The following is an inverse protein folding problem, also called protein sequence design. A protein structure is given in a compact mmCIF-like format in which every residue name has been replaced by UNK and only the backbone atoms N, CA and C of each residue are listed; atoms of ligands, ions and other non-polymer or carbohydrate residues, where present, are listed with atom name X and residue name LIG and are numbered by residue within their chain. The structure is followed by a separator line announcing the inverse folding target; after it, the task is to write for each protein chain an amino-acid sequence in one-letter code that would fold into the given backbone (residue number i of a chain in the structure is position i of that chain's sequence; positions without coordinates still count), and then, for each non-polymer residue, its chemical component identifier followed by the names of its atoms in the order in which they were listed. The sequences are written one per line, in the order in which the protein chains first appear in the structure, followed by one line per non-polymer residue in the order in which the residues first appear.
data_IF_221117803706
#
_entry.id   IF_221117803706
#
_cell.length_a   1.000
_cell.length_b   1.000
_cell.length_c   1.000
_cell.angle_alpha   90.00
_cell.angle_beta   90.00
_cell.angle_gamma   90.00
#
_symmetry.space_group_name_H-M   'P 1'
#
loop_
_entity.id
_entity.type
_entity.pdbx_description
1 polymer ?
#
# COMPACT_ATOMS: atom_id res chain seq x y z
N UNK A 1 23.55 -29.34 53.33
CA UNK A 1 22.57 -28.93 52.42
C UNK A 1 21.69 -29.40 51.47
N UNK A 2 20.41 -29.99 52.01
CA UNK A 2 19.31 -31.03 51.55
C UNK A 2 19.21 -30.13 49.85
N UNK A 3 19.31 -30.73 49.02
CA UNK A 3 19.16 -30.88 47.21
C UNK A 3 17.63 -30.10 47.17
N UNK A 4 17.39 -28.77 47.19
CA UNK A 4 15.89 -28.60 47.09
C UNK A 4 15.08 -28.46 45.37
N UNK A 5 16.64 -28.77 44.58
CA UNK A 5 15.97 -29.78 42.95
C UNK A 5 14.76 -30.22 43.11
N UNK A 6 14.53 -31.72 44.42
CA UNK A 6 13.58 -32.13 44.76
C UNK A 6 12.39 -32.52 45.19
N UNK A 7 11.59 -31.12 45.45
CA UNK A 7 10.73 -31.18 46.04
C UNK A 7 9.68 -30.72 44.76
N UNK A 8 8.38 -31.32 45.48
CA UNK A 8 7.02 -31.73 44.92
C UNK A 8 6.98 -30.11 43.89
N UNK A 9 7.03 -29.26 44.56
CA UNK A 9 6.59 -27.79 44.39
C UNK A 9 7.87 -26.97 43.32
N UNK A 10 8.84 -27.86 42.64
CA UNK A 10 10.17 -27.83 42.08
C UNK A 10 10.16 -28.28 40.57
N UNK A 11 8.75 -29.45 40.53
CA UNK A 11 8.70 -29.97 39.27
C UNK A 11 7.53 -28.77 38.52
N UNK A 12 7.65 -28.79 37.28
CA UNK A 12 6.13 -28.09 36.80
C UNK A 12 5.54 -29.24 36.38
N UNK A 13 4.39 -28.94 36.64
CA UNK A 13 2.99 -29.31 36.87
C UNK A 13 3.17 -30.28 35.82
N UNK A 14 3.10 -29.92 34.18
CA UNK A 14 3.68 -30.53 33.06
C UNK A 14 4.44 -31.43 32.83
N UNK A 15 4.55 -32.90 32.75
CA UNK A 15 5.57 -33.74 32.12
C UNK A 15 6.08 -33.31 30.79
N UNK A 16 6.98 -33.74 30.16
CA UNK A 16 7.77 -33.48 28.98
C UNK A 16 7.17 -33.65 28.15
N UNK A 17 6.10 -34.81 28.06
CA UNK A 17 5.46 -34.77 26.71
C UNK A 17 3.92 -33.88 26.62
N UNK A 18 3.65 -33.67 27.87
CA UNK A 18 2.65 -32.51 27.94
C UNK A 18 2.90 -30.77 27.61
N UNK A 19 4.54 -31.00 27.65
CA UNK A 19 4.68 -29.32 27.24
C UNK A 19 4.95 -29.21 25.48
N UNK A 20 4.81 -30.90 25.77
CA UNK A 20 5.74 -30.81 23.89
C UNK A 20 4.25 -31.00 22.98
N UNK A 21 3.46 -31.29 23.37
CA UNK A 21 1.78 -31.17 23.03
C UNK A 21 1.83 -29.67 22.66
N UNK A 22 1.37 -29.13 24.87
CA UNK A 22 1.79 -27.50 24.95
C UNK A 22 1.89 -26.92 23.82
N UNK A 23 3.57 -26.61 23.57
CA UNK A 23 4.22 -25.84 22.75
C UNK A 23 3.94 -26.62 21.23
N UNK A 24 3.33 -27.53 21.12
CA UNK A 24 2.75 -27.29 19.49
C UNK A 24 1.58 -27.17 19.29
N UNK A 25 0.87 -26.52 20.35
CA UNK A 25 -0.59 -26.70 20.22
C UNK A 25 -0.75 -24.78 20.63
N UNK A 26 -0.18 -24.72 21.74
CA UNK A 26 -0.28 -23.18 22.43
C UNK A 26 0.88 -22.18 22.69
N UNK A 27 1.20 -21.39 22.54
CA UNK A 27 2.40 -20.26 22.17
C UNK A 27 2.37 -19.88 21.01
N UNK A 28 3.90 -18.92 20.87
CA UNK A 28 4.03 -18.16 19.75
C UNK A 28 4.92 -19.90 18.57
N UNK A 29 4.76 -20.33 17.84
CA UNK A 29 5.48 -21.49 17.04
C UNK A 29 6.31 -20.33 16.01
N UNK A 30 7.91 -21.11 15.42
CA UNK A 30 8.46 -20.53 15.08
C UNK A 30 8.73 -21.95 14.12
N UNK A 31 8.70 -22.02 12.70
CA UNK A 31 8.84 -23.08 12.07
C UNK A 31 9.56 -22.78 10.41
N UNK A 32 11.49 -23.36 10.67
CA UNK A 32 11.81 -23.20 9.42
C UNK A 32 11.07 -23.61 8.30
N UNK A 33 10.79 -23.04 7.26
CA UNK A 33 10.44 -23.09 6.06
C UNK A 33 11.54 -23.83 5.07
N UNK A 34 11.69 -24.91 4.57
CA UNK A 34 12.03 -25.60 3.24
C UNK A 34 12.52 -24.81 1.99
N UNK A 35 13.40 -25.34 0.82
CA UNK A 35 13.13 -25.00 -0.45
C UNK A 35 12.42 -24.74 -1.26
N UNK A 36 11.51 -25.90 -0.96
CA UNK A 36 9.86 -26.17 -1.82
C UNK A 36 9.10 -25.36 -1.38
N UNK A 37 9.28 -24.81 -0.02
CA UNK A 37 8.08 -23.66 0.39
C UNK A 37 8.64 -21.94 -0.20
N UNK A 38 9.33 -21.74 -0.76
CA UNK A 38 10.16 -20.55 -1.07
C UNK A 38 9.95 -20.44 -2.88
N UNK A 39 9.88 -19.22 -3.46
CA UNK A 39 9.53 -18.81 -4.65
C UNK A 39 10.95 -19.16 -5.09
N UNK A 40 10.76 -19.69 -6.57
CA UNK A 40 12.05 -19.84 -7.24
C UNK A 40 12.83 -18.25 -7.93
N UNK A 41 13.67 -18.26 -8.06
CA UNK A 41 14.08 -17.34 -8.57
C UNK A 41 13.67 -16.88 -10.24
N UNK A 42 12.73 -17.27 -10.62
CA UNK A 42 12.65 -17.01 -11.96
C UNK A 42 11.28 -17.47 -12.35
N UNK A 43 10.80 -17.57 -10.78
CA UNK A 43 8.87 -17.48 -11.08
C UNK A 43 8.19 -16.48 -10.81
N UNK A 44 6.95 -15.98 -11.39
CA UNK A 44 6.11 -14.81 -10.98
C UNK A 44 5.58 -14.51 -9.53
N UNK A 45 5.69 -13.62 -9.31
CA UNK A 45 4.97 -13.33 -7.75
C UNK A 45 3.59 -13.00 -7.90
N UNK A 46 2.85 -13.05 -8.91
CA UNK A 46 1.54 -13.52 -8.67
C UNK A 46 0.86 -14.96 -9.42
N UNK A 47 1.32 -15.41 -10.45
CA UNK A 47 0.67 -16.77 -11.22
C UNK A 47 2.26 -18.21 -10.27
N UNK A 48 2.75 -17.52 -9.26
CA UNK A 48 3.94 -18.69 -9.34
C UNK A 48 4.76 -19.68 -9.89
N UNK A 49 4.03 -19.61 -11.10
CA UNK A 49 4.68 -20.47 -12.43
C UNK A 49 6.01 -19.75 -13.21
N UNK A 50 7.03 -20.46 -13.76
CA UNK A 50 7.83 -19.89 -14.31
C UNK A 50 7.59 -19.00 -15.15
N UNK A 51 8.63 -17.98 -15.14
CA UNK A 51 7.43 -16.25 -15.66
C UNK A 51 7.91 -16.46 -16.95
N UNK A 52 6.59 -16.20 -17.87
CA UNK A 52 6.46 -15.87 -19.43
C UNK A 52 6.59 -14.89 -19.53
N UNK A 53 7.64 -14.13 -20.73
CA UNK A 53 8.11 -12.67 -20.67
C UNK A 53 8.46 -11.94 -19.66
N UNK A 54 9.50 -12.35 -18.90
CA UNK A 54 9.47 -11.95 -17.42
C UNK A 54 9.32 -10.46 -17.24
N UNK A 55 8.96 -9.85 -16.19
CA UNK A 55 9.19 -8.40 -16.04
C UNK A 55 9.32 -7.86 -14.66
N UNK A 56 10.07 -7.10 -14.84
CA UNK A 56 10.53 -6.87 -12.97
C UNK A 56 10.31 -5.14 -12.85
N UNK A 57 9.82 -5.13 -11.57
CA UNK A 57 9.65 -4.04 -10.97
C UNK A 57 10.29 -2.80 -10.91
N UNK A 58 10.62 -1.73 -9.83
CA UNK A 58 12.13 -0.91 -9.66
C UNK A 58 12.12 -1.47 -8.51
N UNK A 59 11.53 -2.69 -7.81
CA UNK A 59 12.09 -3.15 -6.17
C UNK A 59 12.86 -4.55 -6.81
N UNK A 60 12.51 -4.55 -7.90
CA UNK A 60 12.93 -6.03 -8.47
C UNK A 60 12.21 -7.37 -8.50
N UNK A 61 10.62 -7.25 -8.01
CA UNK A 61 10.08 -8.06 -7.70
C UNK A 61 9.64 -8.43 -9.42
N UNK A 62 9.88 -9.91 -10.10
CA UNK A 62 9.40 -10.64 -11.40
C UNK A 62 7.91 -11.08 -11.37
N UNK A 63 7.71 -10.95 -12.17
CA UNK A 63 6.44 -11.61 -12.80
C UNK A 63 6.29 -11.69 -14.61
N UNK A 64 4.78 -12.05 -14.84
CA UNK A 64 4.59 -12.28 -16.27
C UNK A 64 4.03 -11.03 -16.54
N UNK A 65 4.49 -10.60 -18.03
CA UNK A 65 3.80 -9.28 -18.43
C UNK A 65 2.25 -9.74 -18.33
N UNK A 66 1.62 -10.67 -18.74
CA UNK A 66 0.13 -10.73 -18.78
C UNK A 66 -0.28 -10.23 -17.26
N UNK A 67 -0.01 -10.94 -16.45
CA UNK A 67 -0.39 -11.35 -15.27
C UNK A 67 -0.10 -9.93 -14.35
N UNK A 68 0.85 -9.35 -14.66
CA UNK A 68 0.90 -7.91 -14.04
C UNK A 68 0.05 -6.81 -14.93
N UNK A 69 -0.57 -6.94 -15.95
CA UNK A 69 -0.96 -5.85 -16.54
C UNK A 69 -2.85 -6.24 -16.28
N UNK A 70 -2.96 -6.95 -15.92
CA UNK A 70 -4.62 -7.94 -15.53
C UNK A 70 -4.82 -7.59 -14.33
N UNK A 71 -3.38 -7.62 -13.42
CA UNK A 71 -3.50 -6.81 -11.81
C UNK A 71 -3.64 -5.88 -11.97
N UNK A 72 -2.89 -4.81 -12.65
CA UNK A 72 -2.56 -3.37 -12.46
C UNK A 72 -4.40 -2.81 -13.28
N UNK A 73 -4.82 -3.06 -14.05
CA UNK A 73 -6.19 -2.94 -14.95
C UNK A 73 -7.53 -3.47 -13.75
N UNK A 74 -6.80 -4.18 -12.66
CA UNK A 74 -7.89 -5.21 -11.78
C UNK A 74 -8.32 -3.38 -10.36
N UNK A 75 -6.53 -2.95 -10.14
CA UNK A 75 -6.53 -2.17 -9.47
C UNK A 75 -6.97 -0.66 -9.82
N UNK A 76 -6.73 -0.34 -11.42
CA UNK A 76 -7.75 0.69 -11.41
C UNK A 76 -9.20 0.89 -11.42
N UNK A 77 -9.67 -0.37 -11.96
CA UNK A 77 -10.95 -0.54 -11.99
C UNK A 77 -11.52 -0.51 -10.71
N UNK A 78 -10.97 -0.85 -9.47
CA UNK A 78 -11.18 -0.56 -7.97
C UNK A 78 -10.77 0.59 -7.49
N UNK A 79 -9.86 1.20 -7.87
CA UNK A 79 -9.55 2.41 -7.86
C UNK A 79 -10.59 3.57 -8.40
N UNK A 80 -11.10 3.08 -9.50
CA UNK A 80 -11.81 3.93 -10.05
C UNK A 80 -13.07 3.95 -9.44
N UNK A 81 -14.03 2.85 -8.66
CA UNK A 81 -15.03 2.48 -8.26
C UNK A 81 -14.94 3.11 -6.49
N UNK A 82 -13.73 3.22 -5.89
CA UNK A 82 -13.48 3.74 -4.43
C UNK A 82 -13.55 5.01 -4.86
N UNK A 83 -13.05 6.02 -5.93
CA UNK A 83 -13.18 7.59 -6.76
C UNK A 83 -14.32 7.78 -6.29
N UNK A 84 -15.70 7.33 -7.43
CA UNK A 84 -16.81 7.30 -7.40
C UNK A 84 -17.46 7.38 -6.67
N UNK A 85 -17.16 6.07 -5.43
CA UNK A 85 -17.71 5.95 -3.96
C UNK A 85 -17.94 7.39 -3.20
N UNK A 86 -16.14 7.80 -3.35
CA UNK A 86 -15.50 9.06 -2.65
C UNK A 86 -16.36 10.44 -2.77
N UNK A 87 -16.21 10.46 -4.29
CA UNK A 87 -16.85 11.62 -5.16
C UNK A 87 -18.40 11.70 -4.54
N UNK A 88 -18.95 10.51 -4.63
CA UNK A 88 -20.43 10.39 -4.55
C UNK A 88 -20.44 11.32 -2.42
N UNK A 89 -19.85 10.69 -1.86
CA UNK A 89 -19.97 10.55 -0.22
C UNK A 89 -19.53 12.57 -0.43
N UNK A 90 -18.60 13.21 -0.93
CA UNK A 90 -18.58 13.96 -0.74
C UNK A 90 -19.67 15.14 -1.32
N UNK A 91 -19.78 14.93 -2.56
CA UNK A 91 -21.50 15.69 -2.89
C UNK A 91 -22.13 15.54 -1.83
N UNK A 92 -22.65 15.04 -1.77
CA UNK A 92 -23.87 14.36 -0.29
C UNK A 92 -23.33 15.73 0.96
N UNK A 93 -22.28 15.23 1.31
CA UNK A 93 -21.69 16.31 2.24
C UNK A 93 -21.58 17.30 1.71
N UNK A 94 -21.57 17.70 0.65
CA UNK A 94 -21.68 19.65 -0.06
C UNK A 94 -22.66 20.12 0.01
N UNK A 95 -23.69 19.14 -0.12
CA UNK A 95 -24.84 19.14 -0.59
C UNK A 95 -25.84 19.87 1.16
N UNK A 96 -25.08 18.64 1.95
CA UNK A 96 -25.62 18.76 3.61
C UNK A 96 -25.06 20.27 4.22
N UNK A 97 -23.72 20.83 3.67
CA UNK A 97 -22.67 21.53 4.20
C UNK A 97 -23.73 23.05 3.58
N UNK A 98 -23.93 23.14 2.29
CA UNK A 98 -24.81 24.10 1.52
C UNK A 98 -25.99 24.10 2.41
N UNK A 99 -27.20 23.25 3.00
CA UNK A 99 -28.53 23.39 3.39
C UNK A 99 -28.47 23.56 4.56
N UNK A 100 -27.00 23.39 5.21
CA UNK A 100 -27.11 23.84 6.95
C UNK A 100 -26.60 24.97 6.51
N UNK A 101 -25.86 25.41 5.72
CA UNK A 101 -25.23 27.03 5.55
C UNK A 101 -26.71 27.97 5.51
N UNK A 102 -27.37 27.68 4.97
CA UNK A 102 -28.71 28.61 4.40
C UNK A 102 -29.50 28.48 5.64
N UNK A 103 -30.07 27.31 6.28
CA UNK A 103 -31.00 27.35 7.13
C UNK A 103 -30.04 28.01 8.26
N UNK A 104 -28.78 28.06 8.22
CA UNK A 104 -28.39 29.14 9.41
C UNK A 104 -28.48 30.37 9.25
N UNK A 105 -28.49 31.33 8.10
CA UNK A 105 -28.96 32.31 7.86
C UNK A 105 -30.00 33.15 7.44
N UNK A 106 -30.96 31.57 7.54
CA UNK A 106 -32.56 31.96 7.65
C UNK A 106 -32.35 32.02 9.18
N UNK A 107 -31.96 31.32 10.37
CA UNK A 107 -32.16 31.52 11.71
C UNK A 107 -31.47 32.91 12.14
N UNK A 108 -30.46 33.16 11.68
CA UNK A 108 -29.63 34.91 11.70
C UNK A 108 -30.62 35.78 11.41
N UNK A 109 -31.25 35.98 10.36
CA UNK A 109 -32.66 36.71 9.42
C UNK A 109 -33.56 36.65 10.64
N UNK A 110 -33.86 35.18 11.10
CA UNK A 110 -35.62 35.84 12.01
C UNK A 110 -34.77 36.07 13.49
N UNK A 111 -33.72 35.66 14.14
CA UNK A 111 -33.47 36.47 15.62
C UNK A 111 -33.17 37.67 15.35
N UNK A 112 -32.95 38.64 13.89
CA UNK A 112 -32.68 39.49 13.68
C UNK A 112 -33.95 40.48 13.83
N UNK A 113 -35.28 39.89 12.87
CA UNK A 113 -36.11 40.46 13.04
C UNK A 113 -36.97 40.07 14.12
N UNK A 114 -36.65 39.05 14.48
CA UNK A 114 -37.48 39.31 16.47
C UNK A 114 -37.01 39.67 17.22
N UNK A 115 -35.84 39.93 17.14
CA UNK A 115 -35.15 41.09 17.73
C UNK A 115 -35.69 42.34 17.51
N UNK A 116 -35.71 43.15 16.11
CA UNK A 116 -36.19 44.25 15.52
C UNK A 116 -38.09 44.51 16.29
N UNK A 117 -38.84 43.23 16.32
CA UNK A 117 -39.90 43.70 16.45
C UNK A 117 -40.05 43.53 17.77
N UNK A 118 -38.87 42.54 18.81
CA UNK A 118 -39.00 42.77 20.26
C UNK A 118 -38.82 44.09 20.61
N UNK A 119 -38.17 44.96 19.93
CA UNK A 119 -37.82 46.39 20.44
C UNK A 119 -39.13 46.87 20.68
N UNK A 120 -40.58 47.05 20.06
CA UNK A 120 -41.83 47.48 19.95
C UNK A 120 -42.13 46.85 21.30
N UNK A 121 -42.30 45.50 22.19
CA UNK A 121 -42.54 45.06 23.32
C UNK A 121 -41.65 43.98 24.02
N UNK A 122 -41.45 45.38 24.89
CA UNK A 122 -41.42 45.09 26.26
C UNK A 122 -40.31 46.03 27.23
N UNK A 123 -40.49 46.72 28.00
CA UNK A 123 -39.85 46.83 29.33
C UNK A 123 -39.32 45.89 29.82
N UNK A 124 -38.37 46.24 30.41
CA UNK A 124 -37.58 45.05 31.74
C UNK A 124 -37.41 43.73 31.03
N UNK A 125 -36.20 43.50 31.58
CA UNK A 125 -35.39 42.49 32.16
C UNK A 125 -34.90 41.15 31.58
N UNK A 126 -33.51 40.79 31.53
CA UNK A 126 -32.74 39.71 31.45
C UNK A 126 -31.33 39.40 30.98
N UNK A 127 -30.22 40.26 31.78
CA UNK A 127 -28.80 40.00 31.75
C UNK A 127 -28.76 38.66 32.38
N UNK A 128 -27.86 37.58 31.29
CA UNK A 128 -26.90 36.98 32.66
C UNK A 128 -25.03 37.21 31.71
N UNK A 129 -24.29 37.16 33.00
CA UNK A 129 -22.79 37.07 32.51
C UNK A 129 -21.78 38.47 32.35
N UNK A 130 -21.38 38.56 33.36
CA UNK A 130 -20.06 40.06 33.98
C UNK A 130 -20.08 40.56 35.30
N UNK A 131 -19.42 39.78 36.56
CA UNK A 131 -19.78 41.03 37.59
C UNK A 131 -18.63 41.65 37.32
N UNK A 132 -19.17 42.97 37.95
CA UNK A 132 -18.08 43.99 39.18
C UNK A 132 -17.48 44.77 38.26
N UNK A 133 -17.84 46.55 38.26
CA UNK A 133 -17.50 47.45 38.63
C UNK A 133 -18.95 48.88 38.90
N UNK A 134 -18.98 49.28 39.92
CA UNK A 134 -20.08 50.54 40.16
C UNK A 134 -19.38 51.47 39.37
N UNK A 135 -20.65 52.59 39.36
CA UNK A 135 -21.05 53.92 39.45
C UNK A 135 -21.95 54.36 38.55
N UNK A 136 -23.17 55.22 39.18
CA UNK A 136 -23.66 55.87 39.04
C UNK A 136 -24.88 56.31 37.56
N UNK A 137 -25.95 56.40 38.01
CA UNK A 137 -27.05 57.46 37.53
C UNK A 137 -26.37 57.98 36.58
N UNK A 138 -27.82 57.98 35.24
CA UNK A 138 -28.73 58.85 35.20
C UNK A 138 -28.01 60.48 34.10
N UNK A 139 -27.26 60.18 33.17
CA UNK A 139 -27.79 60.93 31.98
C UNK A 139 -28.49 60.51 30.95
N UNK A 140 -29.47 61.40 30.12
CA UNK A 140 -30.11 60.82 29.03
C UNK A 140 -29.41 61.23 27.69
N UNK A 141 -28.37 60.06 27.29
CA UNK A 141 -27.94 60.34 26.03
C UNK A 141 -29.15 60.58 25.19
N UNK A 142 -29.01 61.01 23.85
CA UNK A 142 -29.66 60.43 22.58
C UNK A 142 -28.79 59.84 22.35
N UNK A 143 -29.99 58.32 22.02
CA UNK A 143 -29.51 56.90 21.36
C UNK A 143 -29.40 57.78 20.05
N UNK A 144 -27.93 57.74 19.46
CA UNK A 144 -27.83 57.61 17.84
C UNK A 144 -28.04 56.22 17.16
N UNK A 145 -28.90 56.00 16.62
CA UNK A 145 -28.85 54.34 15.92
C UNK A 145 -27.23 55.04 14.61
N UNK A 146 -26.38 54.42 15.25
CA UNK A 146 -25.54 53.76 14.07
C UNK A 146 -25.60 52.75 13.22
N UNK A 147 -25.82 53.16 12.36
CA UNK A 147 -26.35 52.14 11.13
C UNK A 147 -25.12 51.21 11.41
N UNK A 148 -23.56 51.51 10.98
CA UNK A 148 -22.20 50.89 11.03
C UNK A 148 -21.91 50.31 12.08
N UNK A 149 -22.67 50.52 13.35
CA UNK A 149 -22.69 49.52 14.34
C UNK A 149 -23.39 48.64 14.64
N UNK A 150 -24.38 47.85 13.87
CA UNK A 150 -25.64 47.49 13.79
C UNK A 150 -25.07 46.37 12.57
N UNK A 151 -24.32 46.99 11.70
CA UNK A 151 -23.81 46.23 10.59
C UNK A 151 -23.04 45.11 11.35
N UNK A 152 -21.58 45.72 12.37
CA UNK A 152 -20.49 45.05 12.76
C UNK A 152 -21.00 43.84 13.59
N UNK A 153 -22.09 44.25 14.64
CA UNK A 153 -22.44 43.07 15.35
C UNK A 153 -23.38 41.98 14.31
N UNK A 154 -24.45 42.68 13.17
CA UNK A 154 -24.87 41.90 12.81
C UNK A 154 -23.79 40.40 11.80
N UNK A 155 -22.51 40.99 11.16
CA UNK A 155 -21.32 39.98 10.79
C UNK A 155 -20.87 39.49 11.96
N UNK A 156 -20.57 39.76 13.21
CA UNK A 156 -19.94 39.64 14.20
C UNK A 156 -20.98 38.02 14.53
N UNK A 157 -22.35 38.15 14.46
CA UNK A 157 -23.35 37.08 14.82
C UNK A 157 -23.36 36.04 13.70
N UNK A 158 -23.65 36.27 12.45
CA UNK A 158 -23.61 35.63 11.06
C UNK A 158 -22.01 34.73 11.30
N UNK A 159 -20.84 35.35 11.23
CA UNK A 159 -19.44 34.91 11.62
C UNK A 159 -19.41 33.92 12.81
N UNK A 160 -20.29 34.05 13.51
CA UNK A 160 -20.44 33.39 15.27
C UNK A 160 -21.18 32.16 14.77
N UNK A 161 -22.90 32.25 14.16
CA UNK A 161 -23.25 31.00 13.93
C UNK A 161 -22.44 30.23 13.23
N UNK A 162 -21.79 30.72 11.80
CA UNK A 162 -21.10 29.89 11.12
C UNK A 162 -20.46 29.01 11.60
N UNK A 163 -19.44 29.79 12.90
CA UNK A 163 -18.34 29.02 13.04
C UNK A 163 -18.99 28.26 13.91
N UNK A 164 -20.35 27.77 14.72
CA UNK A 164 -20.71 26.70 15.33
C UNK A 164 -21.53 25.78 14.42
N UNK A 165 -21.40 25.66 13.52
CA UNK A 165 -22.21 24.73 12.25
C UNK A 165 -21.01 24.12 11.66
N UNK A 166 -19.99 24.88 11.63
CA UNK A 166 -18.58 24.75 11.17
C UNK A 166 -17.64 23.70 12.21
N UNK A 167 -18.29 23.28 13.30
CA UNK A 167 -18.47 22.65 14.46
C UNK A 167 -19.21 21.37 14.12
N UNK A 168 -20.49 21.34 14.42
CA UNK A 168 -21.33 20.32 14.36
C UNK A 168 -21.18 19.30 12.99
N UNK A 169 -21.28 20.20 11.62
CA UNK A 169 -20.88 19.84 10.67
C UNK A 169 -19.39 18.75 10.56
N UNK A 170 -18.28 19.42 11.85
CA UNK A 170 -16.86 18.46 11.58
C UNK A 170 -17.19 17.59 12.19
N UNK A 171 -18.12 17.64 13.29
CA UNK A 171 -18.81 16.11 14.41
C UNK A 171 -19.74 15.15 13.62
N UNK A 172 -20.49 15.74 12.67
CA UNK A 172 -21.22 15.02 11.53
C UNK A 172 -20.73 14.35 10.53
N UNK A 173 -19.55 14.70 10.24
CA UNK A 173 -18.51 14.08 9.52
C UNK A 173 -17.65 13.19 9.68
N UNK A 174 -17.59 13.45 10.72
CA UNK A 174 -16.45 12.09 11.72
C UNK A 174 -17.38 11.41 11.89
N UNK A 175 -18.82 11.13 11.66
CA UNK A 175 -19.84 10.18 11.88
C UNK A 175 -20.37 9.49 10.81
N UNK A 176 -19.48 10.38 9.79
CA UNK A 176 -19.61 9.64 8.19
C UNK A 176 -19.01 9.31 7.56
N UNK A 177 -17.89 9.27 7.69
CA UNK A 177 -16.54 9.16 7.26
C UNK A 177 -17.02 7.20 7.39
N UNK A 178 -16.32 6.74 6.25
CA UNK A 178 -16.34 5.41 5.71
C UNK A 178 -15.26 4.68 6.86
N UNK A 179 -16.01 4.25 8.71
CA UNK A 179 -15.57 3.51 9.34
C UNK A 179 -15.36 2.30 9.12
N UNK A 180 -13.41 2.26 9.29
CA UNK A 180 -13.04 0.51 9.56
C UNK A 180 -13.00 0.56 11.06
N UNK A 181 -13.70 1.01 11.69
CA UNK A 181 -13.66 1.39 13.11
C UNK A 181 -13.01 2.25 14.38
N UNK A 182 -13.75 3.34 14.44
CA UNK A 182 -13.34 4.66 15.64
C UNK A 182 -12.99 3.04 16.73
N UNK A 183 -11.75 2.93 17.02
CA UNK A 183 -10.91 3.89 17.62
C UNK A 183 -9.86 4.79 16.61
N UNK A 184 -10.61 6.09 16.01
CA UNK A 184 -9.65 6.76 15.74
C UNK A 184 -8.76 6.45 14.45
N UNK A 185 -9.43 5.91 13.47
CA UNK A 185 -9.56 5.54 12.05
C UNK A 185 -8.09 4.67 11.86
N UNK A 186 -7.44 3.74 12.44
CA UNK A 186 -6.48 2.73 11.78
C UNK A 186 -6.93 1.48 11.58
N UNK A 187 -6.35 0.31 10.57
CA UNK A 187 -5.09 0.25 10.59
C UNK A 187 -4.37 0.18 9.38
N UNK A 188 -2.62 0.47 9.62
CA UNK A 188 -1.51 -0.26 8.08
C UNK A 188 -1.98 0.90 6.68
N UNK A 189 -2.06 1.85 6.79
CA UNK A 189 -1.47 3.24 5.71
C UNK A 189 -0.20 3.89 6.54
N UNK A 190 1.59 3.93 6.41
CA UNK A 190 2.02 4.04 6.73
C UNK A 190 2.34 5.90 5.80
N UNK A 191 2.95 6.55 6.93
CA UNK A 191 2.98 7.96 6.54
C UNK A 191 2.37 9.01 7.22
N UNK A 192 2.52 9.60 7.93
CA UNK A 192 1.87 10.80 8.83
C UNK A 192 0.34 11.21 9.37
N UNK A 193 0.05 9.91 10.17
CA UNK A 193 -1.22 10.14 11.06
C UNK A 193 -2.70 9.97 10.48
N UNK A 194 -3.48 10.03 11.25
CA UNK A 194 -4.98 9.44 10.87
C UNK A 194 -5.37 10.75 9.36
N UNK A 195 -5.96 10.24 8.67
CA UNK A 195 -6.91 11.21 7.65
C UNK A 195 -7.32 12.15 8.60
N UNK A 196 -6.67 13.88 8.18
CA UNK A 196 -7.73 14.39 8.20
C UNK A 196 -8.85 14.74 7.34
N UNK A 197 -8.80 14.12 6.56
CA UNK A 197 -9.63 14.89 4.88
C UNK A 197 -9.68 13.59 4.20
N UNK A 198 -11.07 13.63 3.59
CA UNK A 198 -11.19 12.71 2.40
C UNK A 198 -10.28 12.73 0.98
N UNK A 199 -9.59 14.06 1.30
CA UNK A 199 -8.39 14.30 0.24
C UNK A 199 -7.31 13.93 0.16
N UNK A 200 -7.18 13.59 1.02
CA UNK A 200 -5.33 12.75 1.97
C UNK A 200 -5.53 11.21 1.18
N UNK A 201 -6.36 10.76 1.01
CA UNK A 201 -6.18 9.36 0.21
C UNK A 201 -5.70 9.26 -0.97
N UNK A 202 -4.44 8.67 -0.77
CA UNK A 202 -3.57 9.20 -2.41
C UNK A 202 -3.70 7.57 -3.17
N UNK A 203 -4.99 7.40 -3.70
CA UNK A 203 -5.57 6.11 -4.32
C UNK A 203 -4.45 5.70 -5.63
N UNK A 204 -3.19 4.83 -5.35
CA UNK A 204 -2.21 4.59 -6.24
C UNK A 204 -2.60 2.84 -6.35
N UNK A 205 -1.84 2.43 -7.68
CA UNK A 205 -1.81 1.18 -8.05
C UNK A 205 -0.48 0.40 -6.93
N UNK A 206 -0.57 -0.55 -6.68
CA UNK A 206 0.38 -1.57 -6.06
C UNK A 206 1.00 -2.28 -6.59
N UNK A 207 2.08 -3.25 -6.02
CA UNK A 207 2.86 -4.05 -6.47
C UNK A 207 2.72 -5.03 -5.22
N UNK A 208 1.77 -6.10 -5.37
CA UNK A 208 1.53 -7.27 -4.92
C UNK A 208 2.43 -8.58 -4.53
N UNK A 209 3.84 -8.13 -5.42
CA UNK A 209 4.88 -9.13 -5.12
C UNK A 209 5.45 -9.28 -3.59
N UNK A 210 5.87 -7.52 -2.74
CA UNK A 210 6.34 -7.14 -2.27
C UNK A 210 5.83 -7.00 -0.97
N UNK A 211 6.33 -6.74 0.30
CA UNK A 211 6.34 -6.27 1.89
C UNK A 211 7.17 -5.33 1.90
N UNK A 212 6.90 -4.31 2.29
CA UNK A 212 5.74 -3.38 2.09
C UNK A 212 5.83 -3.41 0.51
N UNK A 213 4.23 -2.84 0.63
CA UNK A 213 3.38 -2.70 -0.76
C UNK A 213 4.01 -1.43 -1.10
N UNK A 214 4.94 -1.20 -2.62
CA UNK A 214 4.89 0.03 -3.17
C UNK A 214 4.29 0.63 -4.44
N UNK A 215 4.45 1.77 -4.48
CA UNK A 215 3.57 2.35 -5.67
C UNK A 215 4.13 1.50 -7.15
N UNK A 216 3.28 1.00 -7.90
CA UNK A 216 3.41 0.38 -9.18
C UNK A 216 2.99 0.64 -10.43
N UNK A 217 3.35 1.51 -11.29
CA UNK A 217 2.87 1.75 -12.43
C UNK A 217 3.81 1.13 -13.61
N UNK A 218 2.61 0.88 -14.90
CA UNK A 218 3.50 0.86 -16.63
C UNK A 218 4.53 1.04 -16.89
N UNK A 219 5.14 2.10 -16.34
CA UNK A 219 6.50 2.69 -16.96
C UNK A 219 7.65 2.25 -15.89
N UNK A 220 7.13 1.37 -14.71
CA UNK A 220 8.02 1.47 -13.35
C UNK A 220 8.29 -0.34 -14.14
N UNK A 221 7.82 -0.90 -15.20
CA UNK A 221 8.01 -2.09 -15.28
C UNK A 221 9.10 -2.28 -16.56
N UNK A 222 9.95 -2.92 -16.72
CA UNK A 222 11.13 -3.06 -17.46
C UNK A 222 11.34 -5.17 -17.67
N UNK A 223 10.95 -5.16 -19.44
CA UNK A 223 11.30 -6.72 -19.95
C UNK A 223 12.70 -6.90 -19.10
N UNK A 224 12.74 -8.61 -18.79
CA UNK A 224 14.03 -9.47 -17.95
C UNK A 224 14.56 -10.35 -19.08
N UNK A 225 15.77 -10.27 -19.23
CA UNK A 225 16.09 -11.85 -20.55
C UNK A 225 17.15 -12.71 -19.65
N UNK A 226 17.05 -13.50 -19.39
CA UNK A 226 17.25 -14.42 -18.81
C UNK A 226 18.53 -15.48 -20.25
N UNK A 227 19.71 -15.35 -19.60
CA UNK A 227 20.35 -16.20 -20.99
C UNK A 227 20.36 -17.94 -20.43
N UNK A 228 20.09 -18.34 -21.17
CA UNK A 228 19.67 -19.92 -21.22
C UNK A 228 20.98 -20.42 -21.93
N UNK A 229 21.49 -21.90 -21.48
CA UNK A 229 22.20 -22.69 -22.21
C UNK A 229 21.32 -23.69 -22.52
N UNK A 230 21.30 -24.10 -23.53
CA UNK A 230 20.82 -25.73 -24.25
C UNK A 230 22.33 -26.68 -23.72
N UNK A 231 21.96 -27.48 -23.19
CA UNK A 231 22.97 -28.79 -23.08
C UNK A 231 22.66 -29.64 -24.81
N UNK A 232 23.34 -28.53 -25.97
CA UNK A 232 23.67 -29.62 -26.79
C UNK A 232 24.56 -30.78 -27.15
N UNK A 233 23.81 -31.57 -26.36
CA UNK A 233 24.55 -32.75 -26.77
C UNK A 233 23.85 -33.21 -28.32
N UNK A 234 23.91 -32.73 -29.56
CA UNK A 234 23.01 -33.23 -30.38
C UNK A 234 23.14 -31.54 -31.51
N UNK A 235 23.46 -31.61 -31.97
CA UNK A 235 23.04 -30.63 -33.49
C UNK A 235 22.13 -29.42 -33.41
N UNK A 236 22.85 -28.54 -34.47
CA UNK A 236 24.05 -27.41 -34.92
C UNK A 236 23.66 -26.35 -35.19
N UNK A 237 24.60 -25.39 -35.48
CA UNK A 237 24.65 -24.14 -36.75
C UNK A 237 23.92 -23.07 -36.05
N UNK A 238 24.17 -21.81 -35.31
CA UNK A 238 23.98 -20.81 -36.03
C UNK A 238 23.44 -20.07 -37.15
N UNK A 239 22.70 -19.06 -37.48
CA UNK A 239 22.51 -18.76 -38.47
C UNK A 239 21.16 -17.59 -38.45
N UNK A 240 21.39 -16.02 -37.91
CA UNK A 240 20.55 -15.41 -38.13
C UNK A 240 19.76 -15.55 -39.47
N UNK A 241 18.63 -15.18 -39.14
CA UNK A 241 17.70 -14.55 -40.41
C UNK A 241 16.88 -13.14 -40.30
N UNK A 242 16.61 -12.35 -40.99
CA UNK A 242 16.06 -11.56 -40.66
C UNK A 242 14.95 -11.54 -42.25
N UNK A 243 13.81 -10.92 -41.89
CA UNK A 243 12.72 -10.44 -42.66
C UNK A 243 12.11 -11.07 -43.65
N UNK A 244 10.37 -11.21 -43.24
CA UNK A 244 9.33 -10.93 -44.08
C UNK A 244 8.29 -11.33 -45.14
N UNK A 245 7.37 -11.64 -43.88
CA UNK A 245 6.14 -11.46 -44.94
C UNK A 245 5.62 -12.97 -45.88
N UNK A 246 4.87 -13.67 -45.08
CA UNK A 246 3.49 -13.77 -45.75
C UNK A 246 1.90 -14.74 -45.00
N UNK A 247 0.82 -14.41 -45.16
CA UNK A 247 -0.43 -15.19 -44.76
C UNK A 247 -1.30 -14.92 -45.94
N UNK A 248 -2.62 -15.87 -46.01
CA UNK A 248 -2.65 -17.14 -44.73
C UNK A 248 -3.63 -18.00 -45.86
N UNK A 249 -4.17 -19.30 -45.00
CA UNK A 249 -5.47 -19.64 -45.09
C UNK A 249 -5.55 -21.53 -45.64
N UNK A 250 -6.40 -22.54 -45.74
CA UNK A 250 -6.51 -23.63 -45.05
C UNK A 250 -7.03 -24.83 -45.21
N UNK A 251 -6.53 -25.57 -44.35
CA UNK A 251 -7.37 -26.88 -44.31
C UNK A 251 -7.26 -28.51 -42.77
N UNK A 252 -8.04 -28.68 -42.43
CA UNK A 252 -8.23 -29.83 -42.34
C UNK A 252 -6.91 -30.73 -41.07
N UNK A 253 -7.59 -30.33 -39.54
CA UNK A 253 -7.53 -31.62 -38.49
C UNK A 253 -7.71 -32.58 -38.79
N UNK A 254 -8.33 -34.15 -39.01
CA UNK A 254 -8.25 -34.44 -37.17
C UNK A 254 -7.24 -35.33 -36.25
N UNK A 255 -7.00 -35.02 -35.11
CA UNK A 255 -6.45 -36.14 -34.56
C UNK A 255 -5.86 -37.07 -34.22
N UNK A 256 -4.33 -37.48 -33.73
CA UNK A 256 -4.80 -38.36 -32.62
C UNK A 256 -3.21 -38.31 -32.09
N UNK A 257 -3.56 -38.44 -30.93
CA UNK A 257 -2.44 -38.73 -29.42
C UNK A 257 -1.01 -38.84 -29.79
N UNK A 258 -0.28 -37.71 -29.48
CA UNK A 258 1.34 -38.16 -28.93
C UNK A 258 1.35 -37.09 -27.64
N UNK A 259 1.71 -37.84 -26.41
CA UNK A 259 2.44 -37.79 -25.54
C UNK A 259 3.41 -37.57 -25.46
N UNK A 260 4.19 -36.45 -26.01
CA UNK A 260 5.29 -35.74 -25.45
C UNK A 260 6.01 -35.22 -24.07
N UNK A 261 6.60 -35.58 -24.12
CA UNK A 261 7.51 -34.84 -22.69
C UNK A 261 8.05 -34.24 -22.60
N UNK A 262 7.91 -33.23 -21.39
CA UNK A 262 8.56 -31.87 -21.44
C UNK A 262 9.53 -32.06 -21.59
N UNK A 263 10.25 -31.18 -22.61
CA UNK A 263 11.29 -29.75 -23.11
C UNK A 263 12.16 -30.03 -22.08
N UNK A 264 13.37 -30.60 -22.09
CA UNK A 264 14.80 -30.04 -21.93
C UNK A 264 14.82 -28.90 -20.95
N UNK A 265 14.83 -28.77 -19.68
CA UNK A 265 15.02 -27.68 -19.12
C UNK A 265 15.93 -26.72 -19.34
N UNK A 266 15.84 -25.98 -19.99
CA UNK A 266 16.90 -25.20 -20.41
C UNK A 266 17.66 -24.15 -18.84
N UNK A 267 18.82 -24.20 -18.84
CA UNK A 267 19.04 -23.92 -16.70
C UNK A 267 19.48 -22.42 -17.29
N UNK A 268 19.34 -21.91 -16.56
CA UNK A 268 19.19 -19.89 -16.71
C UNK A 268 20.59 -19.69 -16.48
N UNK A 269 21.97 -18.68 -16.88
CA UNK A 269 23.06 -19.10 -16.07
C UNK A 269 23.47 -17.27 -16.57
N UNK A 270 24.30 -16.95 -15.87
CA UNK A 270 25.07 -15.72 -16.06
C UNK A 270 25.49 -15.36 -17.34
N UNK A 271 25.67 -14.38 -17.70
CA UNK A 271 26.75 -14.19 -19.49
C UNK A 271 28.00 -14.56 -19.16
N UNK A 272 28.39 -13.49 -18.51
CA UNK A 272 29.60 -13.31 -18.00
C UNK A 272 30.64 -14.62 -17.31
N UNK A 273 29.97 -14.96 -16.23
CA UNK A 273 30.83 -15.99 -15.31
C UNK A 273 30.33 -17.42 -15.80
N UNK A 274 28.85 -17.96 -16.91
CA UNK A 274 28.29 -19.21 -17.38
C UNK A 274 27.68 -20.24 -16.04
N UNK A 275 27.83 -19.44 -14.73
CA UNK A 275 27.37 -19.67 -13.45
C UNK A 275 25.88 -20.03 -13.66
N UNK A 276 25.04 -21.29 -13.53
CA UNK A 276 24.10 -20.83 -13.39
C UNK A 276 23.26 -20.44 -11.78
N UNK A 277 22.21 -19.55 -12.50
CA UNK A 277 21.77 -18.84 -11.59
C UNK A 277 20.46 -20.09 -10.57
N UNK A 278 20.63 -19.33 -9.52
CA UNK A 278 19.67 -20.46 -8.46
C UNK A 278 19.30 -19.24 -7.57
N UNK A 279 18.31 -20.06 -6.64
CA UNK A 279 17.57 -19.55 -5.22
C UNK A 279 18.75 -18.63 -4.21
N UNK A 280 19.97 -19.28 -4.33
CA UNK A 280 20.73 -18.75 -3.13
C UNK A 280 21.86 -17.70 -4.22
N UNK A 281 21.97 -17.95 -5.42
CA UNK A 281 22.72 -16.74 -5.77
C UNK A 281 21.60 -15.13 -5.85
N UNK A 282 22.85 -14.42 -5.61
CA UNK A 282 22.04 -12.63 -5.71
C UNK A 282 22.25 -12.09 -6.98
N UNK A 283 20.67 -12.14 -7.50
CA UNK A 283 20.62 -11.69 -9.15
C UNK A 283 19.86 -10.33 -9.42
N UNK A 284 21.05 -9.69 -9.97
CA UNK A 284 20.94 -7.89 -10.47
C UNK A 284 20.15 -8.13 -12.54
N UNK A 285 19.69 -7.42 -12.73
CA UNK A 285 18.82 -7.09 -13.54
C UNK A 285 19.42 -5.93 -13.91
N UNK A 286 19.54 -5.39 -15.37
CA UNK A 286 19.84 -4.04 -15.96
C UNK A 286 18.72 -3.48 -16.46
N UNK A 287 18.30 -2.18 -16.02
CA UNK A 287 16.87 -1.91 -16.28
C UNK A 287 16.90 -1.13 -18.24
N UNK A 288 17.47 -0.92 -18.87
CA UNK A 288 17.39 -0.50 -19.95
C UNK A 288 18.00 -1.67 -21.03
N UNK A 289 18.56 -2.52 -20.90
CA UNK A 289 19.24 -3.22 -21.69
C UNK A 289 18.33 -5.17 -21.54
N UNK A 290 18.25 -5.32 -20.45
CA UNK A 290 17.17 -6.04 -19.65
C UNK A 290 17.76 -7.43 -19.69
N UNK A 291 19.36 -7.31 -19.86
CA UNK A 291 20.31 -8.40 -19.15
C UNK A 291 20.30 -9.32 -17.88
N UNK A 292 20.51 -10.01 -17.27
CA UNK A 292 20.89 -10.08 -15.62
C UNK A 292 21.54 -11.00 -16.29
N UNK A 293 22.32 -10.19 -14.39
CA UNK A 293 24.29 -10.58 -14.36
C UNK A 293 24.03 -11.64 -12.62
N UNK A 294 24.75 -12.20 -12.40
CA UNK A 294 24.83 -12.72 -11.09
C UNK A 294 25.62 -11.69 -10.20
N UNK A 295 25.61 -11.33 -8.66
CA UNK A 295 25.82 -10.20 -8.19
C UNK A 295 27.72 -10.40 -8.42
N UNK A 296 28.77 -11.29 -8.53
CA UNK A 296 30.04 -11.28 -7.92
C UNK A 296 30.30 -10.59 -9.56
N UNK A 297 29.61 -10.85 -10.84
CA UNK A 297 30.11 -9.99 -11.83
C UNK A 297 29.35 -8.72 -12.35
N UNK A 298 28.30 -8.75 -11.27
CA UNK A 298 27.70 -7.16 -10.84
C UNK A 298 28.70 -6.15 -10.33
N UNK A 299 29.51 -6.50 -9.29
CA UNK A 299 30.84 -6.02 -8.20
C UNK A 299 31.67 -5.95 -9.03
N UNK A 300 31.94 -6.73 -10.01
CA UNK A 300 33.40 -6.32 -10.44
C UNK A 300 33.24 -5.85 -12.14
N UNK A 301 32.57 -6.14 -12.64
CA UNK A 301 32.48 -6.03 -13.98
C UNK A 301 31.62 -4.91 -14.58
N UNK A 302 30.32 -4.34 -13.52
CA UNK A 302 29.29 -3.61 -13.77
C UNK A 302 29.42 -2.50 -13.07
N UNK A 303 30.13 -2.63 -11.66
CA UNK A 303 30.52 -1.80 -11.14
C UNK A 303 30.98 -0.35 -11.22
N UNK A 304 31.41 0.17 -9.86
CA UNK A 304 32.08 1.57 -10.49
C UNK A 304 34.03 1.00 -10.81
N UNK A 305 34.35 1.19 -11.90
CA UNK A 305 33.91 2.60 -12.51
C UNK A 305 33.50 2.44 -13.78
N UNK A 306 33.50 1.25 -14.31
CA UNK A 306 32.81 1.28 -16.18
C UNK A 306 31.32 1.50 -16.28
N UNK A 307 30.60 1.12 -14.91
CA UNK A 307 29.25 1.56 -15.47
C UNK A 307 28.27 1.61 -17.03
N UNK A 308 28.56 0.28 -17.30
CA UNK A 308 28.30 -0.63 -18.63
C UNK A 308 27.43 -1.72 -18.43
N UNK A 309 26.72 -2.20 -19.30
CA UNK A 309 26.34 -3.41 -19.31
C UNK A 309 27.26 -4.37 -20.02
N UNK A 310 27.65 -5.51 -19.39
CA UNK A 310 28.64 -6.43 -20.07
C UNK A 310 28.54 -7.48 -21.31
N UNK A 311 26.88 -7.29 -21.65
CA UNK A 311 26.98 -8.07 -22.74
C UNK A 311 26.69 -7.14 -24.47
N UNK A 312 25.88 -6.08 -23.72
CA UNK A 312 25.46 -4.84 -24.64
C UNK A 312 26.17 -3.51 -24.84
N UNK A 313 26.68 -3.13 -23.67
CA UNK A 313 27.56 -2.06 -23.32
C UNK A 313 27.09 -0.94 -23.31
N UNK A 314 25.90 -1.19 -23.33
CA UNK A 314 24.88 0.09 -22.71
C UNK A 314 25.34 0.95 -21.32
N UNK A 315 25.29 1.89 -21.19
CA UNK A 315 25.31 2.77 -20.17
C UNK A 315 24.52 2.93 -19.00
N UNK A 316 24.88 2.56 -17.77
CA UNK A 316 24.10 2.11 -17.08
C UNK A 316 24.37 3.29 -15.72
N UNK A 317 22.84 3.94 -15.57
CA UNK A 317 23.48 4.34 -13.85
C UNK A 317 22.99 3.67 -12.70
N UNK A 318 23.44 4.37 -11.35
CA UNK A 318 23.18 3.34 -10.41
C UNK A 318 21.65 2.51 -10.38
N UNK A 319 21.12 3.63 -10.42
CA UNK A 319 19.83 3.07 -10.70
C UNK A 319 19.13 2.42 -11.19
N UNK A 320 19.32 1.82 -12.55
CA UNK A 320 19.18 0.77 -13.13
C UNK A 320 19.84 -0.53 -13.08
N UNK A 321 20.52 -0.75 -12.30
CA UNK A 321 20.85 -1.82 -11.70
C UNK A 321 20.15 -2.03 -10.69
N UNK A 322 18.82 -3.02 -10.87
CA UNK A 322 18.05 -3.63 -9.90
C UNK A 322 18.63 -5.02 -9.08
N UNK A 323 18.11 -5.45 -7.88
CA UNK A 323 18.59 -6.49 -7.35
C UNK A 323 17.10 -7.20 -7.99
N UNK A 324 16.98 -8.64 -8.46
CA UNK A 324 15.82 -9.73 -8.52
C UNK A 324 15.65 -9.70 -6.52
N UNK A 325 14.23 -9.80 -6.34
CA UNK A 325 13.95 -10.21 -4.97
C UNK A 325 13.83 -11.25 -4.88
N UNK A 326 14.68 -12.34 -4.41
CA UNK A 326 13.96 -13.90 -4.29
C UNK A 326 13.59 -14.06 -3.26
N UNK A 327 12.78 -15.16 -3.06
CA UNK A 327 12.47 -15.68 -1.92
C UNK A 327 13.48 -16.40 -1.01
N UNK A 328 13.80 -16.57 -0.12
CA UNK A 328 14.77 -17.69 0.56
C UNK A 328 16.44 -16.60 0.54
N UNK A 329 16.95 -17.40 1.70
CA UNK A 329 18.73 -17.61 1.48
C UNK A 329 18.89 -18.92 1.34
N UNK A 330 19.80 -18.99 0.94
CA UNK A 330 20.86 -20.63 1.10
C UNK A 330 21.61 -20.86 2.20
N UNK A 331 21.97 -19.87 3.15
CA UNK A 331 22.46 -19.67 4.38
C UNK A 331 21.46 -19.78 5.44
N UNK A 332 22.03 -20.48 6.38
CA UNK A 332 20.83 -20.77 7.75
C UNK A 332 20.25 -19.41 8.59
N UNK A 333 21.44 -18.49 8.36
CA UNK A 333 21.10 -17.53 9.14
C UNK A 333 20.85 -15.74 7.95
N UNK A 334 20.46 -16.08 7.04
CA UNK A 334 19.82 -14.97 5.95
C UNK A 334 18.66 -14.58 5.49
N UNK A 335 17.74 -15.57 5.82
CA UNK A 335 16.22 -15.48 5.06
C UNK A 335 14.94 -15.22 5.76
N UNK A 336 14.21 -15.16 5.02
CA UNK A 336 12.72 -15.00 5.35
C UNK A 336 11.66 -16.07 5.43
N UNK A 337 13.04 -17.38 5.97
CA UNK A 337 12.57 -18.49 5.74
C UNK A 337 11.90 -19.07 7.33
N UNK A 338 11.89 -17.85 8.42
CA UNK A 338 11.32 -18.63 9.55
C UNK A 338 9.69 -18.05 9.41
N UNK A 339 8.67 -18.73 9.42
CA UNK A 339 7.44 -18.40 9.37
C UNK A 339 7.23 -18.55 11.06
N UNK A 340 6.46 -17.76 11.75
CA UNK A 340 5.86 -17.02 13.49
C UNK A 340 4.63 -17.19 13.07
N UNK A 341 4.17 -17.96 14.15
CA UNK A 341 2.56 -17.63 14.25
C UNK A 341 2.61 -17.67 15.52
N UNK A 342 2.27 -16.53 15.89
CA UNK A 342 1.74 -15.76 17.12
C UNK A 342 0.53 -16.50 17.72
N UNK A 343 1.14 -17.03 18.56
CA UNK A 343 -0.51 -18.13 19.77
C UNK A 343 -0.37 -17.35 20.71
N UNK A 344 -1.84 -17.28 21.36
CA UNK A 344 -1.65 -17.66 22.89
C UNK A 344 -1.23 -18.11 23.54
N UNK A 345 -0.35 -17.61 24.53
CA UNK A 345 0.52 -18.47 25.45
C UNK A 345 -0.65 -19.15 26.29
N UNK A 346 0.06 -20.63 26.32
CA UNK A 346 -0.99 -21.41 27.59
C UNK A 346 -0.71 -20.57 29.05
N UNK A 347 -2.04 -19.85 29.41
CA UNK A 347 -1.97 -19.13 31.10
C UNK A 347 -2.39 -20.36 31.84
N UNK A 348 -1.31 -21.11 32.67
CA UNK A 348 -1.87 -21.96 33.34
C UNK A 348 0.01 -21.94 34.65
#
# INVERSE_FOLDING_TARGET
MTKHSKNNTASSVFSYAEFKKAGKEYGSKRQRLGNESMRRFDACALCLNSAREPVACNEGHLFCKECVYTDLLSQKKAIKRQKDRLDAMKKEAEEERARARDAARERVLADFEKGQLGLAARTQSGTSGGEGACVSRGVKRKFEFDTSAVETLTREAEEAALRQIEREQAEALKNKLPDFWLPSLTPTYTSTGPPRSLQDVKLQTTCRGGEPAHALALKHLAPVLFSTFTDASGASASTPSTTLSSTPTPSSTPANNATSNPSATASKMCPSCKKGLSNSARIYHMRPCAHVVCKTCVDALVGAPSMQCVVCDTPLAAKDVVELKREGTGFAGGGRAESVKAGTAFQG
#
